data_IF_577556558606
#
_entry.id   IF_577556558606
#
_cell.length_a   1.000
_cell.length_b   1.000
_cell.length_c   1.000
_cell.angle_alpha   90.00
_cell.angle_beta   90.00
_cell.angle_gamma   90.00
#
_symmetry.space_group_name_H-M   'P 1'
#
loop_
_entity.id
_entity.type
_entity.pdbx_description
1 polymer ?
#
# COMPACT_ATOMS: atom_id res chain seq x y z
N UNK A 1 -16.07 -4.97 -59.13
CA UNK A 1 -14.92 -3.75 -59.05
C UNK A 1 -15.24 -2.91 -58.34
N UNK A 2 -14.93 -2.31 -58.03
CA UNK A 2 -14.21 -1.67 -56.63
C UNK A 2 -14.29 -1.67 -54.85
N UNK A 3 -13.53 -2.09 -53.91
CA UNK A 3 -14.02 -1.91 -52.73
C UNK A 3 -13.59 -0.55 -52.35
N UNK A 4 -14.20 0.03 -50.93
CA UNK A 4 -13.81 0.94 -50.09
C UNK A 4 -14.40 0.48 -49.05
N UNK A 5 -13.60 0.59 -47.93
CA UNK A 5 -13.27 0.08 -46.29
C UNK A 5 -13.52 1.57 -45.96
N UNK A 6 -14.17 1.29 -44.97
CA UNK A 6 -14.27 2.03 -43.87
C UNK A 6 -13.64 1.39 -42.44
N UNK A 7 -12.69 2.92 -42.38
CA UNK A 7 -11.54 2.15 -40.81
C UNK A 7 -12.11 3.60 -40.07
N UNK A 8 -12.42 3.10 -38.75
CA UNK A 8 -12.91 4.34 -37.32
C UNK A 8 -11.41 4.47 -36.99
N UNK A 9 -11.00 5.59 -36.57
CA UNK A 9 -10.32 5.96 -35.64
C UNK A 9 -10.92 7.25 -35.12
N UNK A 10 -12.16 7.14 -34.23
CA UNK A 10 -12.45 8.20 -33.00
C UNK A 10 -11.50 8.54 -31.98
N UNK A 11 -10.95 9.83 -32.13
CA UNK A 11 -10.05 10.33 -30.33
C UNK A 11 -11.52 10.73 -29.67
N UNK A 12 -11.16 10.36 -28.89
CA UNK A 12 -12.00 11.78 -27.73
C UNK A 12 -11.41 11.72 -26.14
N UNK A 13 -10.39 12.92 -26.28
CA UNK A 13 -10.08 13.59 -25.57
C UNK A 13 -11.32 14.28 -24.78
N UNK A 14 -11.45 14.24 -23.23
CA UNK A 14 -12.35 15.20 -22.90
C UNK A 14 -11.43 15.55 -21.16
N UNK A 15 -10.78 16.24 -20.66
CA UNK A 15 -11.20 17.56 -20.41
C UNK A 15 -12.05 17.74 -19.37
N UNK A 16 -11.42 18.29 -18.02
CA UNK A 16 -11.52 18.92 -17.08
C UNK A 16 -13.09 20.11 -17.27
N UNK A 17 -12.89 21.05 -16.38
CA UNK A 17 -12.86 21.01 -14.66
C UNK A 17 -14.24 21.63 -14.01
N UNK A 18 -14.34 22.78 -12.98
CA UNK A 18 -14.34 22.30 -11.68
C UNK A 18 -15.64 22.40 -10.70
N UNK A 19 -16.08 22.20 -9.32
CA UNK A 19 -16.66 22.68 -8.46
C UNK A 19 -16.71 21.70 -7.24
N UNK A 20 -16.34 22.56 -6.22
CA UNK A 20 -17.14 22.38 -4.29
C UNK A 20 -16.30 21.96 -3.47
N UNK A 21 -15.41 22.65 -2.87
CA UNK A 21 -15.95 22.58 -1.14
C UNK A 21 -16.39 21.16 -0.85
N UNK A 22 -14.80 20.54 -0.06
CA UNK A 22 -14.74 20.30 1.15
C UNK A 22 -15.41 19.77 1.89
N UNK A 23 -15.71 18.75 2.66
CA UNK A 23 -16.53 18.05 3.38
C UNK A 23 -15.85 16.66 4.12
N UNK A 24 -15.31 16.70 5.46
CA UNK A 24 -14.44 15.85 5.51
C UNK A 24 -15.19 14.23 5.89
N UNK A 25 -13.31 13.14 5.87
CA UNK A 25 -13.60 12.00 5.84
C UNK A 25 -12.97 11.65 7.31
N UNK A 26 -13.76 10.58 7.97
CA UNK A 26 -13.09 10.58 9.30
C UNK A 26 -12.07 8.82 8.91
N UNK A 27 -11.17 8.95 9.52
CA UNK A 27 -10.39 8.32 10.59
C UNK A 27 -11.03 6.95 10.51
N UNK A 28 -10.31 5.72 10.14
CA UNK A 28 -9.91 4.49 10.94
C UNK A 28 -10.18 4.71 11.68
N UNK A 29 -10.83 4.27 13.02
CA UNK A 29 -10.97 4.16 14.47
C UNK A 29 -10.18 2.60 14.86
N UNK A 30 -8.89 2.82 15.44
CA UNK A 30 -7.91 1.90 15.41
C UNK A 30 -7.96 2.23 17.14
N UNK A 31 -8.91 0.69 17.88
CA UNK A 31 -8.96 0.95 19.28
C UNK A 31 -7.55 0.58 19.83
N UNK A 32 -6.51 1.27 20.45
CA UNK A 32 -5.58 0.53 21.38
C UNK A 32 -6.28 0.26 22.75
N UNK A 33 -6.92 -0.88 22.22
CA UNK A 33 -7.19 -1.71 23.88
C UNK A 33 -5.08 -2.02 24.31
N UNK A 34 -4.60 -1.57 25.60
CA UNK A 34 -3.25 -1.72 26.30
C UNK A 34 -4.03 -2.89 27.39
N UNK A 35 -4.25 -3.71 27.15
CA UNK A 35 -4.04 -5.06 27.82
C UNK A 35 -2.76 -5.15 28.58
N UNK A 36 -2.57 -4.46 29.96
CA UNK A 36 -1.04 -4.87 30.76
C UNK A 36 -1.50 -5.99 31.52
N UNK A 37 -0.76 -6.97 31.04
CA UNK A 37 -0.98 -8.26 31.94
C UNK A 37 0.12 -8.24 33.07
N UNK A 38 -0.38 -7.78 34.45
CA UNK A 38 0.26 -8.35 35.24
C UNK A 38 1.22 -9.53 35.35
N UNK A 39 2.74 -9.40 35.33
CA UNK A 39 3.21 -10.36 35.98
C UNK A 39 4.12 -10.16 37.20
N UNK A 40 3.35 -10.86 38.11
CA UNK A 40 3.70 -11.19 39.64
C UNK A 40 4.07 -12.78 39.76
N UNK A 41 4.85 -13.21 39.60
CA UNK A 41 5.35 -14.58 40.56
C UNK A 41 6.71 -14.48 40.86
N UNK A 42 7.09 -13.95 42.06
CA UNK A 42 7.67 -15.22 42.76
C UNK A 42 9.28 -15.35 42.62
N UNK A 43 10.09 -14.68 43.49
CA UNK A 43 11.64 -15.47 43.50
C UNK A 43 11.82 -15.29 45.14
N UNK A 44 11.89 -16.36 45.76
CA UNK A 44 12.09 -16.20 46.83
C UNK A 44 12.26 -18.33 47.46
N UNK A 45 13.77 -17.81 46.94
CA UNK A 45 14.33 -19.05 48.24
C UNK A 45 15.85 -19.44 48.17
N UNK A 46 16.56 -19.09 48.64
CA UNK A 46 18.09 -18.75 49.09
C UNK A 46 18.46 -19.74 48.34
N UNK A 47 20.41 -19.29 47.81
CA UNK A 47 21.36 -19.52 48.49
C UNK A 47 22.61 -19.04 47.82
N UNK A 48 23.61 -18.54 48.57
CA UNK A 48 24.91 -18.29 47.66
C UNK A 48 25.64 -17.14 47.10
N UNK A 49 26.20 -16.52 47.65
CA UNK A 49 26.70 -15.72 46.74
C UNK A 49 27.85 -15.76 45.87
N UNK A 50 27.81 -15.38 44.50
CA UNK A 50 28.84 -15.36 43.69
C UNK A 50 28.61 -13.97 42.91
N UNK A 51 29.46 -13.00 44.08
CA UNK A 51 29.33 -11.64 43.35
C UNK A 51 30.70 -11.25 42.40
N UNK A 52 30.77 -12.21 41.38
CA UNK A 52 31.00 -11.75 40.48
C UNK A 52 31.79 -10.21 39.61
N UNK A 53 32.25 -9.77 40.22
CA UNK A 53 32.92 -8.26 39.71
C UNK A 53 31.73 -7.52 38.92
N UNK A 54 30.73 -6.87 39.44
CA UNK A 54 30.23 -5.75 38.46
C UNK A 54 31.02 -4.47 38.78
N UNK A 55 31.86 -3.94 37.92
CA UNK A 55 32.40 -3.12 37.65
C UNK A 55 32.26 -1.74 38.65
N UNK A 56 32.44 -1.16 39.58
CA UNK A 56 31.93 0.32 40.49
C UNK A 56 32.13 1.20 39.42
N UNK A 57 30.75 0.99 38.76
CA UNK A 57 30.16 2.04 37.58
C UNK A 57 30.37 3.57 38.70
N UNK A 58 31.50 4.10 38.64
CA UNK A 58 31.23 5.53 38.90
C UNK A 58 30.17 6.02 38.96
N UNK A 59 29.65 6.74 39.73
CA UNK A 59 28.38 7.89 39.82
C UNK A 59 28.52 8.62 38.91
N UNK A 60 29.47 8.61 38.13
CA UNK A 60 29.65 9.66 36.56
C UNK A 60 29.35 8.89 35.59
N UNK A 61 29.85 7.60 35.73
CA UNK A 61 29.21 6.59 34.36
C UNK A 61 27.82 6.34 35.11
N UNK A 62 26.84 5.90 35.93
CA UNK A 62 25.88 5.66 36.46
C UNK A 62 25.10 6.55 35.13
N UNK A 63 25.05 8.37 36.38
CA UNK A 63 24.18 9.44 35.74
C UNK A 63 24.54 10.06 34.02
N UNK A 64 26.01 9.16 33.04
CA UNK A 64 26.01 9.06 31.73
C UNK A 64 25.08 8.39 31.49
N UNK A 65 25.05 7.25 31.92
CA UNK A 65 24.41 6.30 31.11
C UNK A 65 22.89 6.31 31.37
N UNK A 66 22.28 7.26 32.42
CA UNK A 66 21.22 7.42 32.58
C UNK A 66 20.51 8.33 31.88
N UNK A 67 21.48 9.98 31.68
CA UNK A 67 21.21 10.84 30.96
C UNK A 67 21.05 10.57 29.54
N UNK A 68 22.15 9.05 29.00
CA UNK A 68 21.85 9.03 27.66
C UNK A 68 20.69 8.09 27.51
N UNK A 69 20.04 6.93 28.70
CA UNK A 69 18.69 6.67 28.41
C UNK A 69 17.62 7.73 28.70
N UNK A 70 17.74 8.75 29.33
CA UNK A 70 16.62 9.70 28.98
C UNK A 70 16.57 10.46 27.86
N UNK A 71 17.76 10.95 27.35
CA UNK A 71 17.68 11.77 25.84
C UNK A 71 17.30 10.49 24.88
N UNK A 72 17.78 9.36 24.71
CA UNK A 72 17.43 8.48 24.28
C UNK A 72 15.79 7.80 23.71
N UNK A 73 15.15 7.55 25.31
CA UNK A 73 14.36 7.62 25.42
C UNK A 73 13.10 9.10 24.94
N UNK A 74 13.48 10.49 24.83
CA UNK A 74 12.75 11.49 25.05
C UNK A 74 12.82 11.88 23.42
N UNK A 75 13.89 11.44 22.66
CA UNK A 75 13.79 11.37 21.35
C UNK A 75 13.08 10.48 20.51
N UNK A 76 12.77 9.13 21.18
CA UNK A 76 12.01 8.04 20.60
C UNK A 76 10.65 8.31 20.54
N UNK A 77 10.02 8.84 22.26
CA UNK A 77 8.78 9.75 22.14
C UNK A 77 8.39 10.67 21.15
N UNK A 78 9.40 11.68 21.36
CA UNK A 78 9.34 12.88 20.30
C UNK A 78 9.12 12.48 18.69
N UNK A 79 9.64 11.14 18.12
CA UNK A 79 9.66 10.18 16.86
C UNK A 79 8.28 9.48 17.04
N UNK A 80 7.89 8.86 17.79
CA UNK A 80 6.76 8.56 17.65
C UNK A 80 5.46 9.36 17.66
N UNK A 81 5.65 10.58 18.75
CA UNK A 81 4.48 11.53 18.28
C UNK A 81 4.34 12.27 16.99
N UNK A 82 5.28 12.45 16.60
CA UNK A 82 5.69 12.70 14.80
C UNK A 82 4.84 11.52 13.90
N UNK A 83 5.01 10.56 14.37
CA UNK A 83 4.56 9.54 13.05
C UNK A 83 3.16 8.98 13.58
N UNK A 84 2.71 9.26 15.03
CA UNK A 84 1.05 9.78 14.92
C UNK A 84 0.41 10.53 14.43
N UNK A 85 1.29 11.86 14.76
CA UNK A 85 0.56 12.51 14.01
C UNK A 85 0.43 13.05 12.33
N UNK A 86 1.57 11.96 11.83
CA UNK A 86 1.58 11.63 10.25
C UNK A 86 0.67 10.79 9.96
N UNK A 87 0.22 9.51 10.78
CA UNK A 87 -0.81 8.56 10.44
C UNK A 87 -2.18 9.14 10.54
N UNK A 88 -2.18 10.01 11.72
CA UNK A 88 -3.46 11.16 11.61
C UNK A 88 -3.72 12.10 10.36
N UNK A 89 -2.71 12.53 10.02
CA UNK A 89 -3.02 13.31 8.90
C UNK A 89 -3.51 12.87 7.53
N UNK A 90 -3.05 11.46 7.36
CA UNK A 90 -2.79 10.12 6.70
C UNK A 90 -4.25 9.67 6.46
N UNK A 91 -4.73 9.65 7.68
CA UNK A 91 -6.48 9.46 7.98
C UNK A 91 -7.65 10.12 7.96
N UNK A 92 -7.22 11.75 7.78
CA UNK A 92 -8.04 12.73 7.70
C UNK A 92 -7.94 13.03 6.27
N UNK A 93 -7.19 12.39 5.18
CA UNK A 93 -6.40 12.98 3.90
C UNK A 93 -6.12 14.15 3.95
N UNK A 94 -5.45 14.61 4.68
CA UNK A 94 -4.67 16.01 4.43
C UNK A 94 -3.43 16.12 4.23
N UNK A 95 -3.10 15.63 2.79
CA UNK A 95 -2.45 15.41 2.15
C UNK A 95 -0.83 16.40 2.27
N UNK A 96 -1.41 17.59 1.88
CA UNK A 96 -0.40 18.48 2.25
C UNK A 96 0.78 18.60 3.42
N UNK A 97 -0.59 19.14 4.03
CA UNK A 97 -0.01 19.13 5.87
C UNK A 97 1.34 17.47 6.16
N UNK A 98 0.88 16.52 5.90
CA UNK A 98 1.33 15.51 5.35
C UNK A 98 2.60 15.68 4.70
N UNK A 99 2.39 16.01 3.74
CA UNK A 99 3.80 15.94 3.28
C UNK A 99 4.75 16.94 3.81
N UNK A 100 4.12 17.97 4.30
CA UNK A 100 4.89 19.22 4.66
C UNK A 100 5.62 18.98 6.33
N UNK A 101 4.55 17.90 7.00
CA UNK A 101 5.57 17.27 8.25
C UNK A 101 6.39 16.33 8.01
N UNK A 102 6.20 15.24 6.81
CA UNK A 102 7.27 14.54 6.85
C UNK A 102 8.69 14.75 6.01
N UNK A 103 8.71 15.78 5.23
CA UNK A 103 9.48 16.04 4.84
C UNK A 103 10.59 16.72 5.22
N UNK A 104 10.69 17.38 6.52
CA UNK A 104 11.22 17.87 7.16
C UNK A 104 12.40 16.48 7.66
N UNK A 105 12.04 15.05 7.34
CA UNK A 105 12.56 14.06 8.06
C UNK A 105 13.37 13.31 6.74
N UNK A 106 13.43 13.87 5.44
CA UNK A 106 13.85 13.47 4.16
C UNK A 106 15.02 13.27 4.16
N UNK A 107 16.14 13.51 5.11
CA UNK A 107 17.16 13.12 5.29
C UNK A 107 17.73 12.22 6.18
N UNK A 108 16.24 11.86 7.01
CA UNK A 108 16.09 10.40 8.45
C UNK A 108 17.35 9.06 8.10
N UNK A 109 17.75 8.74 8.61
CA UNK A 109 18.36 7.37 8.44
C UNK A 109 16.73 5.95 9.10
N UNK A 110 15.69 6.62 9.33
CA UNK A 110 14.52 5.71 10.14
C UNK A 110 13.83 5.27 8.81
N UNK A 111 13.32 4.23 8.67
CA UNK A 111 12.81 3.49 7.61
C UNK A 111 10.85 3.95 7.60
N UNK A 112 10.86 4.16 9.42
CA UNK A 112 9.05 4.60 9.47
C UNK A 112 8.92 6.35 9.09
N UNK A 113 10.31 7.05 9.19
CA UNK A 113 9.49 7.90 8.30
C UNK A 113 9.70 8.34 6.42
N UNK A 114 10.90 7.38 5.74
CA UNK A 114 11.11 7.47 4.72
C UNK A 114 9.62 6.78 4.11
N UNK A 115 9.29 5.72 4.40
CA UNK A 115 8.07 4.73 3.43
C UNK A 115 6.69 6.05 3.91
N UNK A 116 6.73 6.74 4.96
CA UNK A 116 5.51 7.39 5.18
C UNK A 116 5.69 8.89 4.07
N UNK A 117 6.88 8.97 4.15
CA UNK A 117 7.58 10.06 2.98
C UNK A 117 7.42 9.90 1.77
N UNK A 118 7.76 8.79 1.24
CA UNK A 118 7.14 8.10 -0.08
C UNK A 118 5.44 8.34 -0.19
N UNK A 119 4.94 7.90 0.73
CA UNK A 119 3.32 7.32 0.55
C UNK A 119 2.66 8.86 0.10
N UNK A 120 3.26 10.21 1.35
CA UNK A 120 2.92 11.56 0.87
C UNK A 120 3.38 11.86 -0.18
N UNK A 121 4.49 11.60 -0.79
CA UNK A 121 4.81 12.12 -1.84
C UNK A 121 4.11 11.84 -2.74
N UNK A 122 3.58 10.72 -3.06
CA UNK A 122 2.70 9.95 -4.11
C UNK A 122 1.61 10.56 -3.74
N UNK A 123 0.80 10.12 -2.83
CA UNK A 123 -0.34 10.53 -2.70
C UNK A 123 -0.59 12.09 -3.44
N UNK A 124 0.38 13.36 -2.75
CA UNK A 124 0.68 14.42 -3.67
C UNK A 124 0.54 14.84 -4.81
N UNK A 125 0.96 13.61 -5.58
CA UNK A 125 1.62 13.47 -7.46
C UNK A 125 0.12 13.15 -7.96
N UNK A 126 -0.98 12.78 -7.01
CA UNK A 126 -1.89 12.53 -7.29
C UNK A 126 -3.40 13.62 -7.36
N UNK A 127 -3.02 14.46 -6.76
CA UNK A 127 -3.44 15.64 -6.73
C UNK A 127 -4.11 15.85 -7.62
N UNK A 128 -5.07 16.44 -8.04
CA UNK A 128 -6.05 17.36 -9.28
C UNK A 128 -5.33 18.15 -9.92
N UNK A 129 -4.73 18.91 -9.11
CA UNK A 129 -4.16 20.34 -9.43
C UNK A 129 -2.91 20.24 -9.08
N UNK A 130 -1.75 18.82 -9.77
CA UNK A 130 -0.94 18.85 -9.04
C UNK A 130 -0.29 18.91 -11.03
N UNK A 131 0.72 20.24 -11.04
CA UNK A 131 0.97 20.08 -12.57
C UNK A 131 2.11 18.47 -13.14
N UNK A 132 2.01 18.43 -14.58
CA UNK A 132 2.83 17.54 -14.71
C UNK A 132 4.37 17.18 -14.43
N UNK A 133 5.04 18.16 -14.17
CA UNK A 133 6.42 18.14 -14.17
C UNK A 133 6.66 17.75 -12.17
N UNK A 134 5.85 18.52 -11.95
CA UNK A 134 6.17 18.00 -9.71
C UNK A 134 5.43 16.51 -9.93
N UNK A 135 4.58 16.52 -10.20
CA UNK A 135 3.88 14.78 -10.58
C UNK A 135 5.19 14.12 -10.77
N UNK A 136 6.37 14.01 -11.94
CA UNK A 136 7.00 13.20 -12.12
C UNK A 136 8.55 13.23 -11.26
N UNK A 137 8.55 13.82 -10.62
CA UNK A 137 9.50 14.90 -10.03
C UNK A 137 9.38 13.85 -8.53
N UNK A 138 7.71 14.02 -7.72
CA UNK A 138 7.39 13.33 -6.71
C UNK A 138 6.88 11.75 -6.76
N UNK A 139 6.96 11.18 -7.90
CA UNK A 139 6.83 9.87 -8.28
C UNK A 139 8.51 9.57 -8.17
N UNK A 140 9.14 10.62 -8.97
CA UNK A 140 10.56 9.92 -8.40
C UNK A 140 11.25 9.69 -7.38
N UNK A 141 10.94 10.93 -6.41
CA UNK A 141 11.36 11.43 -4.72
C UNK A 141 10.57 10.07 -4.04
N UNK A 142 9.27 9.72 -4.31
CA UNK A 142 9.01 8.52 -3.79
C UNK A 142 9.68 7.33 -3.71
N UNK A 143 10.07 6.75 -5.29
CA UNK A 143 10.78 5.46 -4.83
C UNK A 143 12.32 5.81 -4.47
N UNK A 144 12.56 6.69 -4.74
CA UNK A 144 13.77 7.00 -3.66
C UNK A 144 13.63 6.71 -2.45
N UNK A 145 12.87 7.03 -1.76
CA UNK A 145 12.69 7.16 -0.58
C UNK A 145 12.39 5.69 -0.26
N UNK A 146 11.48 5.35 -0.52
CA UNK A 146 10.98 4.01 -0.04
C UNK A 146 12.46 2.71 -0.50
N UNK A 147 13.17 3.18 -1.41
CA UNK A 147 14.88 2.09 -2.07
C UNK A 147 15.22 2.20 -0.35
N UNK A 148 16.03 3.77 0.07
CA UNK A 148 16.51 3.99 1.22
C UNK A 148 15.86 3.67 2.52
N UNK A 149 14.33 3.43 2.53
CA UNK A 149 13.87 2.64 3.61
C UNK A 149 14.01 1.59 3.48
N UNK A 150 14.36 0.73 1.79
CA UNK A 150 14.34 -1.11 2.26
C UNK A 150 15.58 -0.84 2.35
N UNK A 151 16.71 -0.20 2.55
CA UNK A 151 17.96 -0.61 2.48
C UNK A 151 17.96 -0.34 4.53
N UNK A 152 17.53 0.52 4.80
CA UNK A 152 17.19 0.63 6.35
C UNK A 152 16.66 -0.52 7.18
N UNK A 153 15.49 -1.05 6.74
CA UNK A 153 14.78 -1.87 7.06
C UNK A 153 14.24 -2.96 6.32
N UNK A 154 14.29 -4.31 5.74
CA UNK A 154 13.94 -4.87 5.27
C UNK A 154 13.34 -5.80 6.10
N UNK A 155 13.10 -5.85 6.93
CA UNK A 155 11.84 -6.52 8.16
C UNK A 155 10.56 -6.28 8.54
N UNK A 156 10.28 -4.27 7.45
CA UNK A 156 9.00 -3.82 7.94
C UNK A 156 8.29 -3.98 6.37
N UNK A 157 7.04 -4.79 6.91
CA UNK A 157 6.04 -4.88 5.75
C UNK A 157 5.50 -3.95 4.85
N UNK A 158 5.77 -2.69 5.93
CA UNK A 158 5.33 -1.42 5.44
C UNK A 158 6.32 -1.02 3.59
N UNK A 159 7.56 -1.22 4.21
CA UNK A 159 8.35 -0.26 3.21
C UNK A 159 8.16 -1.37 2.04
N UNK A 160 7.74 -2.56 2.09
CA UNK A 160 7.74 -3.64 1.31
C UNK A 160 6.76 -3.40 0.17
N UNK A 161 5.88 -2.99 0.77
CA UNK A 161 4.28 -2.67 -0.22
C UNK A 161 4.61 -1.70 -0.61
N UNK A 162 4.98 -0.51 -0.14
CA UNK A 162 5.12 0.82 -0.42
C UNK A 162 6.35 0.84 -1.53
N UNK A 163 7.51 -0.05 -1.73
CA UNK A 163 8.12 -0.44 -2.61
C UNK A 163 7.57 -0.65 -3.89
N UNK A 164 7.04 -1.50 -3.50
CA UNK A 164 5.86 -2.05 -4.39
C UNK A 164 5.46 -1.11 -5.65
N UNK A 165 4.05 -0.30 -4.70
CA UNK A 165 3.32 0.50 -5.30
C UNK A 165 4.04 1.68 -5.73
N UNK A 166 5.38 2.10 -5.20
CA UNK A 166 5.98 3.32 -6.14
C UNK A 166 7.08 2.62 -7.19
N UNK A 167 7.23 1.51 -7.17
CA UNK A 167 8.17 0.85 -8.14
C UNK A 167 6.71 0.63 -9.20
N UNK A 168 5.66 0.18 -9.28
CA UNK A 168 4.26 -0.11 -10.07
C UNK A 168 4.20 1.72 -10.99
N UNK A 169 4.18 2.87 -9.68
CA UNK A 169 3.63 4.04 -10.77
C UNK A 169 5.23 4.43 -11.32
N UNK A 170 6.52 3.99 -11.31
CA UNK A 170 7.62 4.59 -11.80
C UNK A 170 7.39 3.99 -13.41
N UNK A 171 7.01 2.42 -13.18
CA UNK A 171 6.83 1.72 -14.70
C UNK A 171 5.75 2.40 -15.75
N UNK A 172 4.50 2.87 -14.98
CA UNK A 172 3.95 3.92 -15.54
C UNK A 172 4.29 4.76 -16.60
N UNK A 173 5.78 5.08 -16.36
CA UNK A 173 6.38 6.25 -17.42
C UNK A 173 7.01 5.22 -18.29
N UNK A 174 7.76 4.10 -18.19
CA UNK A 174 8.78 3.47 -18.58
C UNK A 174 8.45 2.44 -20.07
N UNK A 175 6.81 2.53 -19.84
CA UNK A 175 6.48 1.76 -20.55
C UNK A 175 6.31 0.00 -21.01
N UNK A 176 6.14 -0.53 -21.56
CA UNK A 176 5.15 -2.30 -21.39
C UNK A 176 6.57 -2.94 -20.70
N UNK A 177 7.61 -3.27 -21.65
CA UNK A 177 8.77 -3.82 -21.24
C UNK A 177 9.37 -3.67 -19.94
N UNK A 178 9.35 -2.39 -19.08
CA UNK A 178 9.81 -2.51 -18.21
C UNK A 178 8.84 -2.41 -17.05
N UNK A 179 7.30 -1.98 -17.28
CA UNK A 179 6.14 -3.03 -16.56
C UNK A 179 5.96 -4.58 -16.29
N UNK A 180 6.60 -4.81 -16.96
CA UNK A 180 6.14 -6.82 -17.14
C UNK A 180 7.59 -6.87 -16.26
N UNK A 181 9.00 -6.15 -16.51
CA UNK A 181 9.82 -6.40 -15.81
C UNK A 181 9.96 -6.55 -14.13
N UNK A 182 9.44 -5.03 -14.03
CA UNK A 182 9.06 -4.60 -12.93
C UNK A 182 8.13 -5.18 -11.91
N UNK A 183 7.21 -6.11 -12.70
CA UNK A 183 5.79 -6.81 -12.31
C UNK A 183 6.48 -8.17 -11.19
N UNK A 184 7.69 -8.73 -11.78
CA UNK A 184 8.54 -9.85 -10.92
C UNK A 184 8.86 -9.46 -9.83
N UNK A 185 9.51 -8.27 -9.73
CA UNK A 185 9.72 -7.19 -7.96
C UNK A 185 9.05 -6.78 -7.32
N UNK A 186 7.79 -6.76 -8.06
CA UNK A 186 6.67 -5.94 -7.09
C UNK A 186 6.09 -7.33 -6.71
N UNK A 187 6.05 -8.34 -6.77
CA UNK A 187 5.47 -9.79 -6.56
C UNK A 187 6.23 -10.06 -5.52
N UNK A 188 7.44 -9.76 -5.59
CA UNK A 188 8.68 -10.63 -4.50
C UNK A 188 8.82 -9.52 -3.04
N UNK A 189 8.05 -8.25 -3.41
CA UNK A 189 7.63 -7.44 -2.39
C UNK A 189 6.31 -7.40 -1.42
N UNK A 190 5.56 -8.05 -2.28
CA UNK A 190 3.98 -8.00 -1.68
C UNK A 190 4.22 -9.28 -1.28
N UNK A 191 4.84 -10.51 -1.54
CA UNK A 191 4.88 -11.31 -1.15
C UNK A 191 5.69 -11.45 0.63
N UNK A 192 6.49 -10.76 0.28
CA UNK A 192 7.68 -10.83 1.57
C UNK A 192 6.68 -9.68 2.73
N UNK A 193 5.64 -8.51 2.17
CA UNK A 193 5.36 -7.68 2.71
C UNK A 193 3.58 -8.76 3.85
N UNK A 194 3.25 -9.21 2.95
CA UNK A 194 1.99 -10.16 3.65
C UNK A 194 3.16 -11.54 4.41
N UNK A 195 4.10 -11.97 3.97
CA UNK A 195 4.81 -12.87 5.06
C UNK A 195 5.12 -11.93 6.66
N UNK A 196 5.51 -10.37 6.18
CA UNK A 196 5.89 -9.78 7.80
C UNK A 196 4.49 -9.67 8.18
N UNK A 197 3.72 -9.01 7.53
CA UNK A 197 2.21 -8.44 8.15
C UNK A 197 1.03 -9.83 7.38
N UNK A 198 0.61 -10.72 7.44
CA UNK A 198 -0.48 -11.24 6.98
C UNK A 198 -1.93 -10.53 6.89
N UNK A 199 -1.85 -9.78 7.84
CA UNK A 199 -2.83 -8.28 8.13
C UNK A 199 -3.00 -7.27 7.32
N UNK A 200 -2.65 -7.31 6.70
CA UNK A 200 -2.35 -5.95 5.59
C UNK A 200 -3.49 -6.40 4.52
N UNK A 201 -4.73 -5.64 4.48
CA UNK A 201 -5.34 -5.96 3.58
C UNK A 201 -5.07 -5.77 2.24
N UNK A 202 -4.14 -4.08 2.24
CA UNK A 202 -3.47 -3.45 0.97
C UNK A 202 -2.79 -4.59 0.49
N UNK A 203 -1.98 -4.26 1.15
CA UNK A 203 -1.07 -6.20 0.17
C UNK A 203 -1.47 -6.99 -0.39
N UNK A 204 -2.41 -7.85 0.46
CA UNK A 204 -2.82 -9.23 -0.49
C UNK A 204 -4.29 -8.58 -1.49
N UNK A 205 -4.94 -7.33 -1.39
CA UNK A 205 -5.52 -6.54 -3.00
C UNK A 205 -4.44 -6.48 -3.95
N UNK A 206 -3.53 -5.92 -3.52
CA UNK A 206 -2.34 -5.64 -4.29
C UNK A 206 -1.69 -6.91 -5.48
N UNK A 207 -1.68 -7.60 -4.31
CA UNK A 207 -1.14 -9.27 -5.06
C UNK A 207 -2.55 -9.80 -5.69
N UNK A 208 -3.57 -10.04 -5.18
CA UNK A 208 -4.73 -10.63 -5.67
C UNK A 208 -4.87 -9.83 -7.37
N UNK A 209 -4.67 -8.54 -7.85
CA UNK A 209 -5.05 -7.72 -8.53
C UNK A 209 -3.37 -8.07 -9.28
N UNK A 210 -2.55 -8.34 -8.68
CA UNK A 210 -1.43 -8.65 -9.45
C UNK A 210 -2.00 -10.09 -10.27
N UNK A 211 -2.49 -10.98 -9.75
CA UNK A 211 -2.94 -12.20 -10.17
C UNK A 211 -4.07 -12.14 -11.21
N UNK A 212 -4.47 -11.61 -11.01
CA UNK A 212 -5.96 -11.29 -11.87
C UNK A 212 -5.27 -10.32 -13.81
N UNK A 213 -4.29 -9.50 -13.29
CA UNK A 213 -4.20 -8.97 -14.83
C UNK A 213 -2.92 -9.87 -15.28
N UNK A 214 -1.95 -10.79 -14.93
CA UNK A 214 -1.50 -11.78 -15.29
C UNK A 214 -2.18 -13.15 -15.77
N UNK A 215 -3.59 -13.08 -14.99
CA UNK A 215 -4.66 -14.32 -15.30
C UNK A 215 -5.13 -13.57 -17.19
N UNK A 216 -5.68 -12.55 -17.01
CA UNK A 216 -6.09 -11.51 -18.38
C UNK A 216 -5.54 -11.41 -19.32
N UNK A 217 -4.31 -11.60 -19.55
CA UNK A 217 -3.11 -11.34 -20.05
C UNK A 217 -3.48 -11.81 -21.39
N UNK A 218 -3.39 -11.29 -22.62
CA UNK A 218 -3.38 -11.63 -23.53
C UNK A 218 -2.19 -12.47 -24.16
N UNK A 219 -2.86 -13.95 -25.13
CA UNK A 219 -1.68 -14.80 -25.26
C UNK A 219 -0.21 -13.95 -25.77
N UNK A 220 -0.72 -13.08 -27.06
CA UNK A 220 0.76 -12.62 -27.27
C UNK A 220 1.60 -10.99 -26.39
N UNK A 221 0.53 -10.79 -25.69
CA UNK A 221 1.27 -9.86 -24.25
C UNK A 221 2.57 -10.98 -23.57
N UNK A 222 2.02 -12.36 -23.66
CA UNK A 222 2.87 -13.55 -22.81
C UNK A 222 4.53 -13.52 -23.44
N UNK A 223 3.64 -13.91 -25.13
CA UNK A 223 5.39 -13.48 -25.67
C UNK A 223 6.31 -12.67 -25.52
N UNK A 224 5.90 -11.44 -25.46
CA UNK A 224 7.06 -9.85 -25.27
C UNK A 224 7.36 -10.59 -23.92
N UNK A 225 6.74 -10.76 -22.90
CA UNK A 225 7.23 -11.20 -21.47
C UNK A 225 8.28 -12.44 -21.74
N UNK A 226 7.98 -13.24 -22.37
CA UNK A 226 9.20 -14.52 -22.78
C UNK A 226 10.03 -14.37 -23.60
N UNK A 227 10.28 -13.20 -24.37
CA UNK A 227 11.35 -12.99 -24.72
C UNK A 227 12.65 -12.17 -23.62
N UNK A 228 12.19 -11.72 -22.99
CA UNK A 228 12.63 -10.87 -21.85
C UNK A 228 13.11 -11.79 -20.80
N UNK A 229 12.23 -12.66 -20.07
CA UNK A 229 12.43 -13.53 -19.19
C UNK A 229 12.06 -15.18 -19.22
N UNK A 230 12.72 -15.87 -19.00
CA UNK A 230 13.08 -17.55 -19.20
C UNK A 230 11.48 -18.02 -19.65
N UNK A 231 10.98 -17.69 -18.40
CA UNK A 231 9.28 -17.82 -18.35
C UNK A 231 8.75 -16.87 -18.26
N UNK A 232 7.44 -16.03 -18.04
CA UNK A 232 6.80 -14.86 -18.34
C UNK A 232 6.00 -15.06 -16.77
N UNK A 233 5.61 -14.16 -16.26
CA UNK A 233 4.73 -14.44 -14.53
C UNK A 233 3.43 -15.01 -15.41
N UNK A 234 3.02 -16.34 -15.04
CA UNK A 234 1.69 -16.41 -14.90
C UNK A 234 0.96 -16.50 -13.50
N UNK A 235 -0.32 -15.99 -13.71
CA UNK A 235 -1.33 -16.42 -12.73
C UNK A 235 -2.75 -16.85 -12.91
N UNK A 236 -3.61 -17.18 -12.36
CA UNK A 236 -4.98 -17.89 -12.67
C UNK A 236 -5.92 -17.03 -11.81
N UNK A 237 -7.00 -16.89 -12.33
CA UNK A 237 -8.20 -16.40 -11.47
C UNK A 237 -8.67 -17.06 -10.02
N UNK A 238 -8.10 -18.13 -9.84
CA UNK A 238 -8.42 -18.39 -8.77
C UNK A 238 -7.43 -17.89 -7.75
N UNK A 239 -6.49 -18.42 -7.75
CA UNK A 239 -5.39 -17.39 -7.25
C UNK A 239 -5.40 -15.62 -6.47
N UNK A 240 -5.87 -15.10 -7.77
CA UNK A 240 -6.67 -13.63 -7.80
C UNK A 240 -7.44 -13.87 -6.74
N UNK A 241 -8.64 -14.27 -6.94
CA UNK A 241 -9.92 -14.51 -6.23
C UNK A 241 -9.43 -15.11 -4.28
N UNK A 242 -8.55 -16.11 -3.97
CA UNK A 242 -7.50 -16.33 -2.84
C UNK A 242 -7.57 -15.12 -2.08
N UNK A 243 -6.45 -14.38 -3.07
CA UNK A 243 -6.23 -12.80 -2.19
C UNK A 243 -7.21 -11.83 -2.01
N UNK A 244 -7.93 -11.72 -3.19
CA UNK A 244 -9.35 -11.00 -2.66
C UNK A 244 -9.75 -11.01 -1.35
N UNK A 245 -10.69 -12.40 -1.56
CA UNK A 245 -11.23 -13.08 -0.48
C UNK A 245 -10.33 -12.53 1.03
N UNK A 246 -9.10 -13.16 1.18
CA UNK A 246 -8.18 -12.86 2.15
C UNK A 246 -8.12 -10.98 2.36
N UNK A 247 -8.23 -10.76 1.61
CA UNK A 247 -7.99 -9.11 2.04
C UNK A 247 -9.30 -8.83 2.29
N UNK A 248 -10.40 -8.99 2.23
CA UNK A 248 -11.81 -8.91 2.96
C UNK A 248 -11.98 -9.73 3.77
N UNK A 249 -11.74 -10.66 4.14
CA UNK A 249 -11.46 -11.74 5.43
C UNK A 249 -10.80 -11.05 7.01
N UNK A 250 -9.50 -10.30 6.54
CA UNK A 250 -8.96 -9.58 7.59
C UNK A 250 -9.10 -8.35 7.57
N UNK A 251 -10.05 -7.53 6.67
CA UNK A 251 -10.35 -6.26 7.19
C UNK A 251 -11.86 -5.97 6.18
N UNK A 252 -13.47 -6.38 6.19
CA UNK A 252 -14.57 -6.47 5.85
C UNK A 252 -14.76 -5.31 5.57
N UNK A 253 -14.93 -4.79 4.18
CA UNK A 253 -15.42 -3.54 3.41
C UNK A 253 -14.62 -3.05 3.42
N UNK A 254 -12.88 -2.91 3.22
CA UNK A 254 -12.48 -2.04 3.35
C UNK A 254 -12.12 -0.79 2.36
N UNK A 255 -12.21 -1.56 1.16
CA UNK A 255 -11.55 -1.13 -0.09
C UNK A 255 -13.08 -1.15 -1.46
N UNK A 256 -13.47 -0.67 -1.98
CA UNK A 256 -14.45 -0.17 -2.85
C UNK A 256 -14.05 -1.32 -3.78
N UNK A 257 -12.51 -0.89 -4.82
CA UNK A 257 -11.70 -1.80 -5.69
C UNK A 257 -11.75 -3.21 -5.27
N UNK A 258 -11.65 -3.57 -4.00
CA UNK A 258 -11.66 -4.96 -3.74
C UNK A 258 -12.74 -6.10 -4.23
N UNK A 259 -14.17 -5.27 -3.40
CA UNK A 259 -15.40 -6.06 -3.90
C UNK A 259 -15.35 -5.81 -5.59
N UNK A 260 -15.36 -4.80 -6.53
CA UNK A 260 -15.57 -4.90 -7.48
C UNK A 260 -14.49 -5.74 -8.10
N UNK A 261 -13.36 -6.30 -7.96
CA UNK A 261 -12.27 -7.25 -8.45
C UNK A 261 -12.96 -8.75 -8.29
N UNK A 262 -13.05 -9.12 -7.25
CA UNK A 262 -13.93 -10.14 -6.54
C UNK A 262 -14.78 -10.34 -7.55
N UNK A 263 -16.14 -9.23 -7.39
CA UNK A 263 -17.17 -9.54 -8.61
C UNK A 263 -16.65 -9.64 -10.27
N UNK A 264 -15.58 -9.56 -10.70
CA UNK A 264 -15.09 -9.06 -12.18
C UNK A 264 -14.50 -10.33 -11.97
N UNK A 265 -13.35 -11.30 -11.05
CA UNK A 265 -13.03 -12.47 -10.85
C UNK A 265 -14.08 -13.91 -11.00
N UNK A 266 -15.08 -13.20 -10.07
CA UNK A 266 -16.05 -14.53 -10.38
C UNK A 266 -16.93 -14.34 -11.76
N UNK A 267 -16.74 -13.36 -12.41
CA UNK A 267 -17.15 -13.22 -14.09
C UNK A 267 -16.18 -14.23 -14.97
N UNK A 268 -14.82 -13.47 -14.61
CA UNK A 268 -14.27 -14.25 -15.13
C UNK A 268 -13.75 -15.95 -14.99
N UNK A 269 -14.37 -16.64 -14.12
CA UNK A 269 -14.92 -17.75 -14.03
C UNK A 269 -16.18 -18.63 -14.19
N UNK A 270 -16.78 -17.29 -14.87
CA UNK A 270 -18.12 -17.53 -14.71
C UNK A 270 -19.35 -18.27 -13.64
N UNK A 271 -19.21 -17.54 -12.65
CA UNK A 271 -19.45 -17.99 -11.27
C UNK A 271 -20.53 -16.46 -11.60
N UNK A 272 -21.33 -16.87 -12.34
CA UNK A 272 -22.31 -15.31 -12.13
C UNK A 272 -23.26 -15.93 -10.99
N UNK A 273 -23.28 -16.12 -10.32
CA UNK A 273 -24.04 -16.32 -8.62
C UNK A 273 -23.09 -15.25 -7.61
N UNK A 274 -22.36 -15.42 -7.67
CA UNK A 274 -20.85 -14.76 -6.72
C UNK A 274 -20.59 -13.58 -7.51
N UNK A 275 -20.10 -13.66 -8.69
CA UNK A 275 -20.17 -12.22 -9.25
C UNK A 275 -21.23 -11.46 -9.26
N UNK A 276 -22.33 -11.39 -9.45
CA UNK A 276 -24.04 -10.62 -8.81
C UNK A 276 -23.89 -10.14 -7.26
N UNK A 277 -23.53 -11.19 -6.59
CA UNK A 277 -23.20 -10.49 -4.89
C UNK A 277 -22.12 -9.34 -4.85
N UNK A 278 -21.13 -9.88 -5.37
CA UNK A 278 -19.74 -8.90 -4.90
C UNK A 278 -19.77 -8.07 -5.69
N UNK A 279 -20.72 -7.54 -7.00
CA UNK A 279 -20.55 -6.56 -7.82
C UNK A 279 -22.18 -5.56 -7.16
N UNK A 280 -22.62 -6.15 -6.74
CA UNK A 280 -23.85 -5.23 -6.16
C UNK A 280 -23.43 -5.10 -4.76
N UNK A 281 -22.86 -5.51 -3.90
CA UNK A 281 -21.79 -4.62 -2.52
C UNK A 281 -20.77 -3.56 -3.13
N UNK A 282 -20.24 -3.61 -4.54
CA UNK A 282 -19.29 -3.08 -4.64
C UNK A 282 -19.91 -1.71 -5.49
N UNK A 283 -21.72 -2.01 -6.05
CA UNK A 283 -21.92 -0.91 -6.05
C UNK A 283 -22.78 0.07 -4.84
N UNK A 284 -23.16 -0.91 -3.84
CA UNK A 284 -23.58 -0.67 -2.89
C UNK A 284 -22.96 0.49 -1.67
N UNK A 285 -21.71 -0.06 -2.42
CA UNK A 285 -20.16 0.85 -1.22
C UNK A 285 -20.25 2.33 -1.45
N UNK A 286 -20.55 2.93 0.04
CA UNK A 286 -20.86 4.42 -0.14
C UNK A 286 -19.49 4.86 -0.55
N UNK A 287 -19.79 5.62 -1.76
CA UNK A 287 -18.31 6.46 -2.61
C UNK A 287 -18.46 7.93 -2.28
N UNK A 288 -17.08 8.03 -1.32
CA UNK A 288 -16.70 9.17 -0.53
C UNK A 288 -15.59 9.22 -1.42
N UNK A 289 -14.22 8.50 -2.22
CA UNK A 289 -14.00 9.18 -3.09
C UNK A 289 -14.15 9.22 -4.54
N UNK A 290 -13.25 9.74 -5.39
CA UNK A 290 -13.54 9.71 -6.76
C UNK A 290 -13.43 8.30 -7.58
N UNK A 291 -12.29 7.75 -7.00
CA UNK A 291 -12.79 6.37 -7.08
C UNK A 291 -13.38 5.18 -6.55
N UNK A 292 -14.59 5.33 -5.86
CA UNK A 292 -15.20 4.93 -5.34
C UNK A 292 -16.50 5.16 -6.48
N UNK A 293 -16.55 6.62 -6.86
CA UNK A 293 -17.69 6.36 -8.02
C UNK A 293 -17.36 5.72 -9.37
N UNK A 294 -16.44 5.76 -9.30
CA UNK A 294 -15.82 4.50 -10.70
C UNK A 294 -16.09 3.65 -10.52
N UNK A 295 -15.86 2.60 -9.22
CA UNK A 295 -16.37 2.17 -8.83
C UNK A 295 -17.64 1.18 -9.16
N UNK A 296 -17.91 2.31 -8.48
CA UNK A 296 -20.08 2.19 -8.64
C UNK A 296 -20.22 2.39 -9.60
N UNK A 297 -19.99 3.14 -10.41
CA UNK A 297 -20.03 3.22 -12.18
C UNK A 297 -20.36 1.53 -12.73
N UNK A 298 -18.58 1.12 -12.48
CA UNK A 298 -18.07 -0.12 -13.17
C UNK A 298 -18.95 -1.17 -12.97
N UNK A 299 -19.42 -1.36 -11.89
CA UNK A 299 -20.19 -2.53 -10.95
C UNK A 299 -21.20 -2.11 -11.75
N UNK A 300 -22.00 -0.96 -11.76
CA UNK A 300 -23.29 -1.31 -12.27
C UNK A 300 -23.55 -1.61 -13.83
N UNK A 301 -22.59 -1.28 -14.48
CA UNK A 301 -22.63 -1.48 -15.78
C UNK A 301 -22.34 -2.79 -16.35
N UNK A 302 -21.35 -3.63 -15.18
CA UNK A 302 -21.40 -5.15 -15.32
C UNK A 302 -22.23 -5.86 -14.91
N UNK A 303 -23.41 -5.47 -13.53
CA UNK A 303 -24.37 -6.10 -13.13
C UNK A 303 -25.34 -5.82 -14.62
N UNK A 304 -25.70 -5.07 -15.10
CA UNK A 304 -26.16 -4.93 -16.39
C UNK A 304 -26.21 -6.36 -17.51
N UNK A 305 -24.89 -6.45 -17.30
CA UNK A 305 -24.22 -7.63 -18.68
C UNK A 305 -25.25 -9.14 -18.03
N UNK A 306 -25.17 -9.29 -16.51
CA UNK A 306 -25.67 -10.53 -16.24
C UNK A 306 -27.19 -10.79 -15.44
N UNK A 307 -27.63 -9.42 -16.20
CA UNK A 307 -28.98 -9.63 -15.87
C UNK A 307 -29.83 -9.38 -17.50
#
# INVERSE_FOLDING_TARGET
MARRFFLSVSSSLLKINPAAKCTGLRGTKRLYGTTTRRIADSLNNGRAALLLGLPVLSALSYEAFCRFHASALVCALEKDEILEQADYLYSCAETEKLYELLVKYKDSDEAEFLWRLARASRELSFLPDTDPQRKTQLTSEAFEFVKRALERDDTNFAVHKWYAICLSDIGESQGVKAKIGNSFIIREHLEKAIQLNPKDPTSLHILGYWCFAFAELPWYQRKVAAVIFESPPTSTFEEALEFFLKAEEVDPNFYSKNLLMLGKTYMAMKDDQNALLWLTKAKDYPAHTPEDKQVHKEAEELLKKLG
#
